data_IF_899217616494
#
_entry.id   IF_899217616494
#
_cell.length_a   1.000
_cell.length_b   1.000
_cell.length_c   1.000
_cell.angle_alpha   90.00
_cell.angle_beta   90.00
_cell.angle_gamma   90.00
#
_symmetry.space_group_name_H-M   'P 1'
#
loop_
_entity.id
_entity.type
_entity.pdbx_description
1 polymer ?
#
# COMPACT_ATOMS: atom_id res chain seq x y z
N UNK A 1 -30.44 0.08 -9.34
CA UNK A 1 -29.81 0.29 -10.82
C UNK A 1 -30.46 -0.86 -11.51
N UNK A 2 -30.57 -1.21 -13.09
CA UNK A 2 -30.41 -2.49 -13.46
C UNK A 2 -29.62 -3.51 -13.09
N UNK A 3 -29.16 -3.28 -12.46
CA UNK A 3 -27.58 -4.41 -11.86
C UNK A 3 -27.38 -4.75 -10.94
N UNK A 4 -28.60 -4.20 -9.78
CA UNK A 4 -28.82 -4.18 -8.51
C UNK A 4 -28.94 -5.62 -8.15
N UNK A 5 -28.03 -6.54 -7.42
CA UNK A 5 -27.81 -8.10 -6.67
C UNK A 5 -28.01 -8.96 -8.23
N UNK A 6 -26.77 -8.17 -9.28
CA UNK A 6 -26.16 -9.25 -10.06
C UNK A 6 -25.83 -10.81 -9.78
N UNK A 7 -26.05 -11.66 -9.54
CA UNK A 7 -25.91 -13.31 -9.27
C UNK A 7 -24.23 -13.99 -9.31
N UNK A 8 -23.47 -13.21 -10.37
CA UNK A 8 -22.37 -13.66 -10.22
C UNK A 8 -21.79 -12.14 -9.26
N UNK A 9 -22.08 -11.19 -9.29
CA UNK A 9 -21.33 -10.44 -7.93
C UNK A 9 -21.38 -10.47 -6.78
N UNK A 10 -22.96 -11.51 -6.81
CA UNK A 10 -23.31 -11.98 -5.18
C UNK A 10 -22.44 -13.23 -4.56
N UNK A 11 -22.28 -14.39 -5.64
CA UNK A 11 -21.85 -15.12 -5.83
C UNK A 11 -20.46 -14.75 -5.35
N UNK A 12 -19.16 -14.13 -5.81
CA UNK A 12 -17.88 -13.51 -5.71
C UNK A 12 -17.81 -12.81 -4.19
N UNK A 13 -18.53 -11.95 -3.96
CA UNK A 13 -19.26 -11.57 -2.91
C UNK A 13 -18.55 -12.50 -1.71
N UNK A 14 -19.69 -13.29 -1.81
CA UNK A 14 -19.59 -14.68 -0.96
C UNK A 14 -18.72 -15.35 -0.60
N UNK A 15 -17.96 -15.87 -1.42
CA UNK A 15 -16.74 -16.26 -1.48
C UNK A 15 -15.47 -15.66 -0.89
N UNK A 16 -15.72 -13.94 -1.36
CA UNK A 16 -14.59 -13.52 -0.71
C UNK A 16 -14.85 -12.71 0.63
N UNK A 17 -15.91 -13.00 1.72
CA UNK A 17 -16.10 -12.74 2.86
C UNK A 17 -15.89 -14.40 3.62
N UNK A 18 -16.09 -14.78 2.96
CA UNK A 18 -15.60 -16.61 3.76
C UNK A 18 -14.15 -16.57 3.72
N UNK A 19 -13.79 -16.18 2.67
CA UNK A 19 -12.35 -16.30 2.53
C UNK A 19 -11.52 -15.00 3.63
N UNK A 20 -12.37 -13.56 4.32
CA UNK A 20 -11.82 -12.55 5.07
C UNK A 20 -12.00 -13.21 6.37
N UNK A 21 -13.26 -14.04 6.27
CA UNK A 21 -13.41 -14.56 8.14
C UNK A 21 -12.64 -15.76 8.41
N UNK A 22 -11.58 -16.20 7.33
CA UNK A 22 -10.45 -16.93 7.74
C UNK A 22 -9.72 -16.62 8.40
N UNK A 23 -9.39 -15.13 8.04
CA UNK A 23 -8.14 -14.46 8.72
C UNK A 23 -8.61 -14.35 9.99
N UNK A 24 -9.74 -14.03 10.57
CA UNK A 24 -10.02 -13.34 11.83
C UNK A 24 -10.41 -14.54 12.81
N UNK A 25 -9.57 -15.60 12.72
CA UNK A 25 -9.93 -16.66 13.26
C UNK A 25 -8.62 -17.02 14.74
N UNK A 26 -7.83 -16.34 14.32
CA UNK A 26 -6.59 -16.09 14.96
C UNK A 26 -6.33 -14.59 15.91
N UNK A 27 -6.93 -14.52 17.03
CA UNK A 27 -6.42 -13.61 18.31
C UNK A 27 -7.31 -11.96 17.81
N UNK A 28 -7.88 -11.29 18.95
CA UNK A 28 -8.16 -10.41 18.93
C UNK A 28 -7.17 -9.21 18.78
N UNK A 29 -6.02 -8.96 17.87
CA UNK A 29 -5.20 -8.08 17.49
C UNK A 29 -5.15 -7.95 16.02
N UNK A 30 -5.42 -6.48 15.73
CA UNK A 30 -5.01 -6.38 14.46
C UNK A 30 -4.18 -6.83 13.57
N UNK A 31 -4.39 -7.38 12.36
CA UNK A 31 -2.84 -8.14 11.70
C UNK A 31 -2.02 -6.81 11.07
N UNK A 32 -0.58 -7.14 11.65
CA UNK A 32 0.04 -6.17 10.66
C UNK A 32 0.87 -6.72 9.14
N UNK A 33 0.64 -5.94 8.44
CA UNK A 33 0.85 -5.77 7.71
C UNK A 33 2.18 -5.22 7.18
N UNK A 34 2.80 -4.25 7.11
CA UNK A 34 4.21 -3.48 6.92
C UNK A 34 4.85 -3.53 8.37
N UNK A 35 5.79 -3.27 8.33
CA UNK A 35 7.00 -3.25 9.35
C UNK A 35 7.24 -1.91 9.89
N UNK A 36 6.72 -1.43 10.88
CA UNK A 36 6.63 -0.20 11.67
C UNK A 36 7.93 0.66 11.62
N UNK A 37 8.93 -0.24 12.00
CA UNK A 37 10.17 0.08 11.62
C UNK A 37 11.13 0.80 10.82
N UNK A 38 10.70 -0.06 9.54
CA UNK A 38 11.11 -0.03 8.11
C UNK A 38 10.09 1.67 8.02
N UNK A 39 9.27 1.45 8.24
CA UNK A 39 8.20 2.70 7.66
C UNK A 39 8.67 4.05 8.20
N UNK A 40 8.95 3.70 9.80
CA UNK A 40 9.31 4.67 10.71
C UNK A 40 10.78 5.44 10.20
N UNK A 41 12.09 4.65 9.83
CA UNK A 41 12.99 5.02 9.03
C UNK A 41 12.61 5.68 7.65
N UNK A 42 12.22 5.51 7.02
CA UNK A 42 12.31 5.72 5.67
C UNK A 42 11.39 7.06 6.28
N UNK A 43 10.28 7.36 6.73
CA UNK A 43 9.56 8.44 7.17
C UNK A 43 11.22 9.68 7.89
N UNK A 44 12.04 9.18 8.57
CA UNK A 44 12.84 10.84 8.93
C UNK A 44 14.15 10.87 7.71
N UNK A 45 14.13 10.45 6.13
CA UNK A 45 14.37 11.09 5.35
C UNK A 45 13.76 12.52 4.83
N UNK A 46 15.18 13.18 4.88
CA UNK A 46 14.95 14.69 4.29
C UNK A 46 13.93 14.75 2.83
N UNK A 47 13.78 13.14 2.50
CA UNK A 47 13.07 13.25 0.74
C UNK A 47 11.33 12.62 1.25
N UNK A 48 11.19 12.94 2.39
CA UNK A 48 9.83 12.48 2.94
C UNK A 48 8.87 13.64 3.77
N UNK A 49 7.73 14.20 3.35
CA UNK A 49 7.11 14.69 4.45
C UNK A 49 6.30 13.78 5.26
N UNK A 50 5.58 12.38 5.22
CA UNK A 50 4.51 11.74 6.30
C UNK A 50 5.31 10.17 5.66
N UNK A 51 5.22 9.51 6.86
CA UNK A 51 5.19 8.05 6.13
C UNK A 51 4.20 7.62 7.01
N UNK A 52 2.99 6.86 6.62
CA UNK A 52 2.15 5.62 7.81
C UNK A 52 1.79 4.96 7.18
N UNK A 53 1.50 4.05 7.80
CA UNK A 53 0.57 2.39 7.38
C UNK A 53 -0.52 2.66 7.92
N UNK A 54 -1.69 1.70 7.66
CA UNK A 54 -2.79 1.95 8.67
C UNK A 54 -3.24 0.26 7.49
N UNK A 55 -4.05 -1.05 8.31
CA UNK A 55 -3.94 -1.95 7.62
C UNK A 55 -3.26 -2.78 6.46
N UNK A 56 -4.03 -2.74 5.50
CA UNK A 56 -3.01 -2.72 4.01
C UNK A 56 -2.81 -2.50 3.83
N UNK A 57 -2.52 -0.71 3.82
CA UNK A 57 -2.10 0.37 3.11
C UNK A 57 -0.86 0.89 3.52
N UNK A 58 -0.04 1.17 3.11
CA UNK A 58 1.25 1.66 3.47
C UNK A 58 1.59 3.46 2.62
N UNK A 59 1.81 4.11 3.24
CA UNK A 59 2.18 5.70 2.06
C UNK A 59 3.30 6.31 2.44
N UNK A 60 3.95 7.27 1.65
CA UNK A 60 4.83 8.14 1.60
C UNK A 60 4.65 9.50 0.72
N UNK A 61 4.41 10.46 1.63
CA UNK A 61 4.53 11.69 0.75
C UNK A 61 5.79 11.98 0.90
N UNK A 62 5.93 12.48 -0.79
CA UNK A 62 7.49 12.90 -0.87
C UNK A 62 7.88 14.40 -1.14
N UNK A 63 9.02 15.26 -0.38
CA UNK A 63 8.99 16.09 -0.03
C UNK A 63 9.62 16.07 -1.89
N UNK A 64 8.91 17.68 -2.96
CA UNK A 64 8.50 18.16 -4.07
C UNK A 64 8.91 19.81 -4.02
N UNK A 65 9.04 20.36 -4.93
CA UNK A 65 8.75 21.75 -5.01
C UNK A 65 7.24 22.16 -5.57
N UNK A 66 6.57 20.88 -5.92
CA UNK A 66 5.55 21.36 -6.72
C UNK A 66 4.40 20.46 -5.75
N UNK A 67 3.25 21.29 -5.28
CA UNK A 67 2.04 20.69 -4.11
C UNK A 67 0.95 20.60 -4.87
N UNK A 68 0.38 19.88 -4.45
CA UNK A 68 -0.92 19.00 -4.61
C UNK A 68 -1.29 17.85 -5.94
N UNK A 69 -2.68 17.57 -6.14
CA UNK A 69 -2.39 16.64 -6.90
C UNK A 69 -1.82 16.23 -8.52
N UNK A 70 -0.98 17.97 -9.02
CA UNK A 70 -0.68 18.04 -10.31
C UNK A 70 0.93 17.96 -9.89
N UNK A 71 1.56 17.45 -8.43
CA UNK A 71 2.71 17.34 -8.71
C UNK A 71 3.20 16.41 -9.43
N UNK A 72 4.18 16.00 -9.66
CA UNK A 72 5.06 15.24 -10.49
C UNK A 72 5.79 14.29 -9.76
N UNK A 73 6.10 14.47 -8.41
CA UNK A 73 7.39 14.83 -7.59
C UNK A 73 7.79 12.81 -7.28
N UNK A 74 6.30 12.11 -7.30
CA UNK A 74 5.51 10.85 -7.40
C UNK A 74 6.02 9.79 -7.94
N UNK A 75 6.37 10.26 -9.79
CA UNK A 75 5.98 9.87 -10.98
C UNK A 75 7.35 8.82 -11.58
N UNK A 76 8.74 9.36 -10.82
CA UNK A 76 9.87 8.88 -11.21
C UNK A 76 10.04 7.83 -10.32
N UNK A 77 9.76 8.02 -9.19
CA UNK A 77 10.00 6.25 -8.38
C UNK A 77 8.54 5.46 -8.79
N UNK A 78 7.27 5.83 -9.16
CA UNK A 78 6.48 4.95 -9.17
C UNK A 78 7.18 4.35 -10.84
N UNK A 79 7.65 4.77 -11.66
CA UNK A 79 8.96 4.09 -12.80
C UNK A 79 9.95 3.35 -12.25
N UNK A 80 10.50 3.60 -11.49
CA UNK A 80 11.49 2.84 -11.05
C UNK A 80 11.09 1.39 -9.87
N UNK A 81 9.50 1.75 -9.14
CA UNK A 81 9.13 0.68 -8.47
C UNK A 81 8.62 -0.41 -9.84
N UNK A 82 7.90 0.06 -10.58
CA UNK A 82 7.67 -0.49 -11.63
C UNK A 82 8.65 -1.91 -12.15
N UNK A 83 10.04 -1.25 -12.67
CA UNK A 83 10.71 -1.79 -13.06
C UNK A 83 11.43 -2.86 -11.86
N UNK A 84 10.89 -3.12 -10.74
CA UNK A 84 11.25 -3.96 -9.41
C UNK A 84 9.80 -5.02 -9.51
N UNK A 85 9.05 -4.49 -10.32
CA UNK A 85 7.46 -5.20 -10.49
C UNK A 85 6.41 -5.00 -9.45
N UNK A 86 6.67 -3.48 -8.66
CA UNK A 86 5.54 -2.85 -7.77
C UNK A 86 5.07 -1.89 -8.57
N UNK A 87 3.49 -2.30 -8.78
CA UNK A 87 2.63 -1.79 -9.01
C UNK A 87 2.02 -0.54 -7.91
N UNK A 88 2.82 0.53 -7.96
CA UNK A 88 2.54 1.26 -6.68
C UNK A 88 1.71 2.53 -6.97
N UNK A 89 1.03 3.39 -6.78
CA UNK A 89 0.07 4.44 -7.48
C UNK A 89 0.32 5.91 -6.84
N UNK A 90 0.31 7.01 -7.65
CA UNK A 90 0.67 7.96 -7.40
C UNK A 90 -0.56 8.80 -7.36
N UNK A 91 -0.54 9.98 -6.51
CA UNK A 91 -1.60 10.88 -6.04
C UNK A 91 -0.55 12.30 -5.53
N UNK A 92 -0.31 13.01 -6.53
CA UNK A 92 0.66 13.87 -6.60
C UNK A 92 1.73 13.69 -6.56
N UNK A 93 2.78 14.07 -5.11
CA UNK A 93 3.95 13.80 -4.24
C UNK A 93 3.45 12.42 -3.60
N UNK A 94 2.14 12.18 -3.18
CA UNK A 94 2.18 10.60 -2.64
C UNK A 94 2.01 9.52 -3.18
N UNK A 95 3.06 8.49 -2.66
CA UNK A 95 3.13 7.18 -2.91
C UNK A 95 2.18 6.53 -2.22
N UNK A 96 1.18 5.30 -2.90
CA UNK A 96 0.50 4.53 -1.25
C UNK A 96 0.49 2.97 -2.46
N UNK A 97 0.98 1.84 -1.74
CA UNK A 97 0.48 0.50 -1.66
C UNK A 97 -0.41 -0.26 -1.03
N UNK A 98 -1.10 -0.61 -1.83
CA UNK A 98 -2.10 -1.45 -0.72
C UNK A 98 -1.95 -2.98 -1.21
N UNK A 99 -1.79 -3.90 -0.37
CA UNK A 99 -2.08 -4.96 -0.44
C UNK A 99 -3.13 -6.11 -0.18
N UNK A 100 -3.28 -6.87 -0.37
CA UNK A 100 -4.82 -7.71 -0.24
C UNK A 100 -4.54 -8.22 1.47
N UNK A 101 -5.85 -8.22 1.95
CA UNK A 101 -5.47 -8.50 3.23
C UNK A 101 -5.41 -10.05 3.61
N UNK A 102 -5.17 -11.00 1.92
CA UNK A 102 -4.65 -12.14 2.43
C UNK A 102 -3.13 -12.65 2.43
N UNK A 103 -2.41 -10.66 1.79
CA UNK A 103 -0.88 -11.07 1.85
C UNK A 103 -0.09 -11.59 2.74
N UNK A 104 0.66 -11.95 2.51
CA UNK A 104 1.66 -12.69 3.77
C UNK A 104 2.83 -11.47 4.02
N UNK A 105 2.63 -11.40 5.08
CA UNK A 105 4.29 -10.27 6.34
C UNK A 105 5.07 -10.54 5.55
N UNK A 106 5.51 -11.82 4.80
CA UNK A 106 6.66 -12.07 4.44
C UNK A 106 7.09 -10.84 3.18
N UNK A 107 6.08 -11.32 2.14
CA UNK A 107 5.46 -10.00 0.68
C UNK A 107 6.12 -9.00 1.05
N UNK A 108 4.43 -8.27 2.36
CA UNK A 108 4.64 -6.83 2.52
C UNK A 108 6.10 -6.33 2.82
N UNK A 109 6.85 -7.65 3.51
CA UNK A 109 8.41 -6.67 4.00
C UNK A 109 9.21 -6.95 2.69
N UNK A 110 9.20 -7.62 1.58
CA UNK A 110 10.41 -7.61 0.48
C UNK A 110 10.02 -6.53 0.21
N UNK A 111 8.08 -6.04 -0.16
CA UNK A 111 7.81 -4.66 -1.27
C UNK A 111 8.42 -3.74 -0.26
N UNK A 112 7.98 -3.57 0.79
CA UNK A 112 8.65 -2.13 1.71
C UNK A 112 10.17 -2.22 1.50
N UNK A 113 10.69 -3.54 1.88
CA UNK A 113 12.54 -3.06 1.63
C UNK A 113 12.85 -2.53 0.15
N UNK A 114 12.29 -2.93 -0.90
CA UNK A 114 12.28 -2.21 -2.23
C UNK A 114 12.05 -0.93 -2.33
N UNK A 115 10.71 -0.57 -1.70
CA UNK A 115 10.18 0.69 -1.76
C UNK A 115 11.04 1.32 -1.03
N UNK A 116 11.59 0.97 0.70
CA UNK A 116 12.73 1.94 1.23
C UNK A 116 14.24 2.23 0.08
N UNK A 117 14.42 1.45 -0.33
CA UNK A 117 15.48 1.63 -0.88
C UNK A 117 15.35 2.09 -1.95
N UNK A 118 14.55 2.55 -2.61
CA UNK A 118 14.07 3.54 -4.21
C UNK A 118 13.50 4.96 -3.34
N UNK A 119 12.92 5.10 -2.26
CA UNK A 119 12.85 5.96 -1.64
C UNK A 119 13.97 6.89 -0.80
N UNK A 120 15.16 6.01 -0.36
CA UNK A 120 16.12 6.90 0.08
C UNK A 120 17.37 6.40 -0.45
N UNK A 121 17.39 5.76 -1.90
CA UNK A 121 18.73 5.91 -2.51
C UNK A 121 18.53 7.39 -3.77
#
# INVERSE_FOLDING_TARGET
HSFTANPVGCAAALTALDMYDSLGQEDATPRVYWDPETVAAVGQSTRVVRAFQLGTVVVFELASEGKGYEATGAQDFIRHLRTDGIYARALGNVIYIMCSPLTTTDACRQVLQKVAKVVLG
#
